data_IF_713887586292
#
_entry.id   IF_713887586292
#
_cell.length_a   1.000
_cell.length_b   1.000
_cell.length_c   1.000
_cell.angle_alpha   90.00
_cell.angle_beta   90.00
_cell.angle_gamma   90.00
#
_symmetry.space_group_name_H-M   'P 1'
#
loop_
_entity.id
_entity.type
_entity.pdbx_description
1 polymer ?
2 polymer ?
3 polymer ?
4 non-polymer ?
5 non-polymer ?
6 water ?
#
loop_
_entity_poly.entity_id
_entity_poly.type
_entity_poly.pdbx_seq_one_letter_code
_entity_poly.pdbx_strand_id
2 'polydeoxyribonucleotide' '(DC)(DG)(DC)(DT)(DA)(DG)(DT)(DC)(DG)(DT)(DC)(DA)(DT)' ?
3 'polydeoxyribonucleotide' '(DA)(DC)(DG)(DA)(DC)(DT)(DA)(DG)(DC)(DG)' ?
#
# COMPACT_ATOMS: atom_id res chain seq x y z
N UNK A 2 1.49 6.92 1.01
CA UNK A 2 1.96 7.42 -0.28
C UNK A 2 2.98 8.53 -0.14
N UNK A 3 3.95 8.55 -1.06
CA UNK A 3 4.96 9.60 -1.09
C UNK A 3 4.56 10.66 -2.11
N UNK A 4 4.03 11.78 -1.64
CA UNK A 4 3.42 12.77 -2.53
C UNK A 4 4.40 13.31 -3.57
N UNK A 5 4.12 13.07 -4.86
CA UNK A 5 4.95 13.61 -5.91
C UNK A 5 6.16 12.76 -6.26
N UNK A 6 6.16 11.50 -5.83
CA UNK A 6 7.31 10.63 -6.05
C UNK A 6 7.38 10.17 -7.50
N UNK A 7 6.23 9.85 -8.06
CA UNK A 7 6.17 9.33 -9.42
C UNK A 7 6.69 10.35 -10.41
N UNK A 8 6.29 11.60 -10.23
CA UNK A 8 6.75 12.66 -11.12
C UNK A 8 8.22 12.95 -10.87
N UNK A 9 8.68 12.63 -9.65
CA UNK A 9 10.05 12.90 -9.25
C UNK A 9 11.01 11.90 -9.90
N UNK A 10 10.58 10.66 -10.01
CA UNK A 10 11.39 9.63 -10.65
C UNK A 10 10.79 9.19 -11.97
N UNK A 11 10.24 10.11 -12.72
CA UNK A 11 9.53 9.79 -13.93
C UNK A 11 10.45 9.10 -14.89
N UNK A 12 11.70 9.51 -14.90
CA UNK A 12 12.65 9.03 -15.89
C UNK A 12 12.95 7.54 -15.78
N UNK A 13 12.53 6.93 -14.68
CA UNK A 13 12.74 5.49 -14.49
C UNK A 13 11.49 4.73 -14.86
N UNK A 14 10.47 5.45 -15.29
CA UNK A 14 9.22 4.82 -15.67
C UNK A 14 9.22 4.45 -17.13
N UNK A 15 8.48 3.41 -17.47
CA UNK A 15 8.45 2.90 -18.83
C UNK A 15 7.05 2.43 -19.19
N UNK A 16 6.48 2.97 -20.26
CA UNK A 16 5.17 2.52 -20.73
C UNK A 16 5.22 1.08 -21.19
N UNK A 17 4.41 0.21 -20.61
CA UNK A 17 4.42 -1.20 -20.97
C UNK A 17 3.02 -1.74 -21.18
N UNK A 18 2.96 -3.03 -21.48
CA UNK A 18 1.70 -3.76 -21.47
C UNK A 18 1.89 -5.03 -20.65
N UNK A 19 0.82 -5.57 -20.10
CA UNK A 19 0.93 -6.70 -19.17
C UNK A 19 1.46 -7.97 -19.81
N UNK A 20 1.43 -8.03 -21.15
CA UNK A 20 1.99 -9.17 -21.88
C UNK A 20 3.44 -9.39 -21.49
N UNK A 21 4.09 -8.33 -21.05
CA UNK A 21 5.48 -8.37 -20.59
C UNK A 21 5.66 -9.50 -19.60
N UNK A 22 4.64 -9.75 -18.79
CA UNK A 22 4.70 -10.78 -17.77
C UNK A 22 3.80 -11.95 -18.12
N UNK A 23 3.68 -12.22 -19.42
CA UNK A 23 2.86 -13.35 -19.88
C UNK A 23 3.44 -14.67 -19.39
N UNK A 24 2.64 -15.41 -18.63
CA UNK A 24 3.05 -16.70 -18.10
C UNK A 24 3.74 -16.57 -16.76
N UNK A 25 3.81 -15.35 -16.26
CA UNK A 25 4.41 -15.09 -14.96
C UNK A 25 3.35 -14.74 -13.92
N UNK A 26 3.79 -14.50 -12.68
CA UNK A 26 2.86 -14.22 -11.58
C UNK A 26 2.92 -12.75 -11.15
N UNK A 27 1.74 -12.15 -10.97
CA UNK A 27 1.63 -10.74 -10.59
C UNK A 27 0.67 -10.56 -9.43
N UNK A 28 1.13 -9.91 -8.37
CA UNK A 28 0.26 -9.59 -7.22
C UNK A 28 -0.42 -8.23 -7.38
N UNK A 29 -1.61 -8.09 -6.82
CA UNK A 29 -2.40 -6.89 -7.06
C UNK A 29 -2.79 -6.18 -5.79
N UNK A 30 -2.57 -4.88 -5.74
CA UNK A 30 -3.11 -4.05 -4.66
C UNK A 30 -4.60 -3.81 -4.92
N UNK A 31 -5.42 -4.78 -4.55
CA UNK A 31 -6.82 -4.83 -4.96
C UNK A 31 -7.69 -3.68 -4.44
N UNK A 32 -7.30 -3.08 -3.32
CA UNK A 32 -8.11 -2.02 -2.70
C UNK A 32 -8.23 -0.79 -3.60
N UNK A 33 -7.31 -0.64 -4.55
CA UNK A 33 -7.38 0.48 -5.49
C UNK A 33 -8.53 0.25 -6.44
N UNK A 34 -8.58 -0.95 -6.99
CA UNK A 34 -9.68 -1.35 -7.84
C UNK A 34 -11.00 -1.33 -7.06
N UNK A 35 -10.92 -1.63 -5.76
CA UNK A 35 -12.11 -1.64 -4.91
C UNK A 35 -12.65 -0.24 -4.72
N UNK A 36 -11.75 0.74 -4.53
CA UNK A 36 -12.17 2.12 -4.38
C UNK A 36 -12.73 2.65 -5.68
N UNK A 37 -11.95 2.51 -6.76
CA UNK A 37 -12.38 3.01 -8.05
C UNK A 37 -13.70 2.37 -8.47
N UNK A 38 -13.89 1.10 -8.13
CA UNK A 38 -15.12 0.40 -8.45
C UNK A 38 -16.29 0.81 -7.58
N UNK A 39 -16.01 1.10 -6.32
CA UNK A 39 -17.06 1.48 -5.38
C UNK A 39 -17.54 2.89 -5.66
N UNK A 40 -16.70 3.68 -6.32
CA UNK A 40 -17.11 5.03 -6.71
C UNK A 40 -18.31 4.99 -7.67
N UNK A 41 -18.31 4.01 -8.57
CA UNK A 41 -19.38 3.85 -9.55
C UNK A 41 -20.75 3.74 -8.90
N UNK A 42 -20.82 3.10 -7.74
CA UNK A 42 -22.07 2.91 -7.02
C UNK A 42 -22.02 3.55 -5.63
N UNK A 43 -21.54 4.78 -5.58
CA UNK A 43 -21.34 5.47 -4.31
C UNK A 43 -22.65 5.75 -3.60
N UNK A 44 -23.66 6.15 -4.34
CA UNK A 44 -24.93 6.51 -3.75
C UNK A 44 -25.58 5.33 -3.07
N UNK A 45 -25.48 4.19 -3.68
CA UNK A 45 -26.07 2.97 -3.12
C UNK A 45 -25.38 2.60 -1.80
N UNK A 46 -24.05 2.65 -1.80
CA UNK A 46 -23.28 2.31 -0.61
C UNK A 46 -23.53 3.33 0.50
N UNK A 47 -23.78 4.57 0.12
CA UNK A 47 -24.07 5.64 1.06
C UNK A 47 -25.48 5.48 1.64
N UNK A 48 -26.44 5.12 0.78
CA UNK A 48 -27.81 4.94 1.24
C UNK A 48 -27.95 3.68 2.11
N UNK A 49 -27.09 2.70 1.85
CA UNK A 49 -27.17 1.42 2.55
C UNK A 49 -27.77 0.36 1.66
N UNK A 50 -28.20 0.76 0.47
CA UNK A 50 -28.79 -0.15 -0.50
C UNK A 50 -27.72 -1.13 -0.99
N UNK A 51 -28.11 -2.40 -1.16
CA UNK A 51 -27.17 -3.46 -1.57
C UNK A 51 -26.64 -3.26 -2.99
N UNK A 52 -25.38 -3.61 -3.21
CA UNK A 52 -24.73 -3.49 -4.51
C UNK A 52 -23.69 -4.58 -4.73
N UNK A 53 -23.27 -4.74 -5.96
CA UNK A 53 -22.17 -5.65 -6.27
C UNK A 53 -21.48 -5.25 -7.56
N UNK A 54 -21.52 -3.95 -7.87
CA UNK A 54 -20.97 -3.44 -9.13
C UNK A 54 -19.44 -3.42 -9.10
N UNK A 55 -18.87 -3.08 -7.94
CA UNK A 55 -17.42 -3.06 -7.76
C UNK A 55 -16.81 -4.44 -7.99
N UNK A 56 -17.58 -5.48 -7.68
CA UNK A 56 -17.16 -6.84 -7.91
C UNK A 56 -16.84 -7.02 -9.40
N UNK A 57 -17.79 -6.67 -10.25
CA UNK A 57 -17.61 -6.78 -11.67
C UNK A 57 -16.49 -5.87 -12.15
N UNK A 58 -16.42 -4.69 -11.54
CA UNK A 58 -15.39 -3.73 -11.93
C UNK A 58 -14.01 -4.35 -11.75
N UNK A 59 -13.80 -5.02 -10.63
CA UNK A 59 -12.54 -5.70 -10.38
C UNK A 59 -12.37 -6.89 -11.32
N UNK A 60 -13.49 -7.56 -11.59
CA UNK A 60 -13.46 -8.77 -12.39
C UNK A 60 -13.08 -8.49 -13.84
N UNK A 61 -13.33 -7.28 -14.30
CA UNK A 61 -12.88 -6.89 -15.63
C UNK A 61 -11.37 -7.00 -15.71
N UNK A 62 -10.70 -6.36 -14.75
CA UNK A 62 -9.25 -6.38 -14.66
C UNK A 62 -8.71 -7.80 -14.45
N UNK A 63 -9.34 -8.55 -13.55
CA UNK A 63 -8.89 -9.92 -13.29
C UNK A 63 -8.98 -10.77 -14.55
N UNK A 64 -10.14 -10.73 -15.21
CA UNK A 64 -10.35 -11.48 -16.45
C UNK A 64 -9.38 -11.05 -17.55
N UNK A 65 -9.11 -9.76 -17.62
CA UNK A 65 -8.16 -9.25 -18.61
C UNK A 65 -6.77 -9.80 -18.35
N UNK A 66 -6.39 -9.88 -17.08
CA UNK A 66 -5.11 -10.46 -16.71
C UNK A 66 -5.06 -11.94 -17.07
N UNK A 67 -6.15 -12.66 -16.81
CA UNK A 67 -6.23 -14.08 -17.13
C UNK A 67 -6.13 -14.36 -18.63
N UNK A 68 -6.71 -13.47 -19.45
CA UNK A 68 -6.71 -13.65 -20.90
C UNK A 68 -5.31 -13.46 -21.51
N UNK A 69 -4.47 -12.71 -20.84
CA UNK A 69 -3.16 -12.45 -21.35
C UNK A 69 -2.17 -13.44 -20.81
N UNK A 70 -2.68 -14.45 -20.13
CA UNK A 70 -1.85 -15.50 -19.60
C UNK A 70 -1.22 -15.19 -18.26
N UNK A 71 -1.64 -14.08 -17.65
CA UNK A 71 -1.10 -13.67 -16.36
C UNK A 71 -1.78 -14.43 -15.23
N UNK A 72 -1.01 -14.78 -14.20
CA UNK A 72 -1.59 -15.37 -13.00
C UNK A 72 -1.65 -14.32 -11.91
N UNK A 73 -2.83 -13.73 -11.69
CA UNK A 73 -3.00 -12.68 -10.68
C UNK A 73 -3.21 -13.22 -9.28
N UNK A 74 -2.62 -12.56 -8.29
CA UNK A 74 -2.86 -12.87 -6.89
C UNK A 74 -3.42 -11.64 -6.19
N UNK A 75 -4.71 -11.63 -5.95
CA UNK A 75 -5.36 -10.48 -5.35
C UNK A 75 -5.04 -10.36 -3.88
N UNK A 76 -4.36 -9.29 -3.51
CA UNK A 76 -3.97 -9.06 -2.12
C UNK A 76 -4.85 -7.97 -1.53
N UNK A 77 -5.28 -8.16 -0.28
CA UNK A 77 -6.17 -7.19 0.38
C UNK A 77 -5.62 -6.66 1.70
N UNK A 78 -6.01 -5.44 2.06
CA UNK A 78 -5.61 -4.85 3.34
C UNK A 78 -6.34 -5.53 4.49
N UNK A 79 -5.63 -5.77 5.58
CA UNK A 79 -6.19 -6.47 6.72
C UNK A 79 -6.46 -5.57 7.92
N UNK A 80 -5.76 -5.83 9.00
CA UNK A 80 -5.97 -5.11 10.24
C UNK A 80 -5.32 -3.73 10.22
N UNK A 81 -5.91 -2.80 10.95
CA UNK A 81 -5.38 -1.45 11.03
C UNK A 81 -4.01 -1.47 11.70
N UNK A 82 -3.07 -0.74 11.11
CA UNK A 82 -1.75 -0.62 11.68
C UNK A 82 -1.70 0.58 12.61
N UNK A 83 -1.10 0.43 13.79
CA UNK A 83 -0.96 1.53 14.75
C UNK A 83 -0.22 2.73 14.16
N UNK A 84 0.92 2.48 13.53
CA UNK A 84 1.73 3.52 12.92
C UNK A 84 0.94 4.38 11.93
N UNK A 85 -0.15 3.83 11.41
CA UNK A 85 -0.93 4.51 10.40
C UNK A 85 -2.28 4.93 10.94
N UNK A 86 -2.58 4.51 12.18
CA UNK A 86 -3.93 4.72 12.74
C UNK A 86 -4.31 6.19 12.75
N UNK A 87 -3.32 7.06 12.95
CA UNK A 87 -3.54 8.50 12.83
C UNK A 87 -4.24 8.88 11.54
N UNK A 88 -3.64 8.50 10.42
CA UNK A 88 -4.23 8.79 9.12
C UNK A 88 -5.61 8.12 9.04
N UNK A 89 -5.75 6.91 9.62
CA UNK A 89 -7.02 6.17 9.59
C UNK A 89 -8.10 6.95 10.32
N UNK A 90 -7.69 7.76 11.28
CA UNK A 90 -8.64 8.56 12.03
C UNK A 90 -9.05 9.78 11.22
N UNK A 91 -8.18 10.22 10.31
CA UNK A 91 -8.47 11.47 9.61
C UNK A 91 -9.38 11.19 8.43
N UNK A 92 -9.01 10.20 7.63
CA UNK A 92 -9.77 9.81 6.48
C UNK A 92 -11.17 9.34 6.88
N UNK A 93 -11.26 8.54 7.92
CA UNK A 93 -12.54 8.10 8.48
C UNK A 93 -13.39 9.28 8.93
N UNK A 94 -12.72 10.33 9.40
CA UNK A 94 -13.44 11.53 9.81
C UNK A 94 -14.01 12.24 8.59
N UNK A 95 -13.16 12.46 7.59
CA UNK A 95 -13.55 13.16 6.36
C UNK A 95 -14.80 12.53 5.77
N UNK A 96 -14.75 11.21 5.51
CA UNK A 96 -15.89 10.43 5.06
C UNK A 96 -17.15 10.79 5.83
N UNK A 97 -17.05 10.75 7.17
CA UNK A 97 -18.18 11.04 8.03
C UNK A 97 -18.80 12.38 7.64
N UNK A 98 -17.96 13.42 7.54
CA UNK A 98 -18.44 14.73 7.16
C UNK A 98 -19.15 14.67 5.80
N UNK A 99 -18.50 14.04 4.82
CA UNK A 99 -19.07 13.95 3.49
C UNK A 99 -20.34 13.10 3.47
N UNK A 100 -20.51 12.27 4.50
CA UNK A 100 -21.71 11.46 4.58
C UNK A 100 -22.84 12.31 5.11
N UNK A 101 -22.50 13.29 5.94
CA UNK A 101 -23.51 14.20 6.50
C UNK A 101 -23.91 15.20 5.43
N UNK A 102 -22.92 15.97 4.97
CA UNK A 102 -23.11 17.00 3.95
C UNK A 102 -23.94 16.49 2.78
N UNK A 103 -23.51 15.36 2.21
CA UNK A 103 -24.27 14.71 1.16
C UNK A 103 -25.74 14.53 1.50
N UNK A 104 -26.03 13.92 2.64
CA UNK A 104 -27.41 13.74 3.09
C UNK A 104 -28.08 15.10 3.29
N UNK A 105 -27.30 16.05 3.82
CA UNK A 105 -27.78 17.42 4.00
C UNK A 105 -28.14 18.05 2.67
N UNK A 106 -27.45 17.61 1.63
CA UNK A 106 -27.71 18.12 0.30
C UNK A 106 -28.90 17.40 -0.33
N UNK A 107 -29.23 16.21 0.19
CA UNK A 107 -30.40 15.47 -0.30
C UNK A 107 -31.69 16.08 0.22
N UNK A 108 -31.60 16.68 1.40
CA UNK A 108 -32.73 17.37 1.99
C UNK A 108 -32.96 18.73 1.34
N UNK A 109 -31.87 19.34 0.86
CA UNK A 109 -31.97 20.65 0.23
C UNK A 109 -32.30 20.54 -1.25
N UNK A 110 -32.39 19.31 -1.75
CA UNK A 110 -32.74 19.06 -3.14
C UNK A 110 -31.56 19.04 -4.09
N UNK A 111 -30.40 19.53 -3.66
CA UNK A 111 -29.19 19.53 -4.47
C UNK A 111 -28.69 18.10 -4.72
N UNK A 112 -28.75 17.64 -5.97
CA UNK A 112 -28.38 16.27 -6.28
C UNK A 112 -26.96 16.08 -6.77
N UNK A 113 -26.44 17.03 -7.51
CA UNK A 113 -25.07 16.91 -8.04
C UNK A 113 -24.03 17.01 -6.93
N UNK A 114 -24.16 18.06 -6.11
CA UNK A 114 -23.29 18.26 -4.96
C UNK A 114 -23.36 17.06 -4.02
N UNK A 115 -24.58 16.54 -3.81
CA UNK A 115 -24.79 15.39 -2.94
C UNK A 115 -24.01 14.16 -3.44
N UNK A 116 -23.95 13.98 -4.75
CA UNK A 116 -23.21 12.87 -5.32
C UNK A 116 -21.71 13.14 -5.22
N UNK A 117 -21.32 14.40 -5.37
CA UNK A 117 -19.91 14.76 -5.19
C UNK A 117 -19.47 14.59 -3.74
N UNK A 118 -20.43 14.53 -2.82
CA UNK A 118 -20.09 14.30 -1.43
C UNK A 118 -20.12 12.81 -1.13
N UNK A 119 -21.02 12.08 -1.80
CA UNK A 119 -21.12 10.64 -1.61
C UNK A 119 -19.92 9.91 -2.20
N UNK A 120 -19.36 10.49 -3.26
CA UNK A 120 -18.23 9.89 -3.95
C UNK A 120 -16.93 10.08 -3.17
N UNK A 121 -16.98 10.88 -2.10
CA UNK A 121 -15.81 11.12 -1.26
C UNK A 121 -16.04 10.65 0.16
N UNK A 122 -17.02 9.77 0.35
CA UNK A 122 -17.35 9.23 1.66
C UNK A 122 -17.47 7.71 1.62
N UNK A 123 -16.69 7.09 0.73
CA UNK A 123 -16.74 5.65 0.57
C UNK A 123 -15.73 4.94 1.46
N UNK A 124 -16.19 3.94 2.18
CA UNK A 124 -15.29 3.13 3.00
C UNK A 124 -15.37 1.65 2.61
N UNK A 125 -14.22 1.08 2.26
CA UNK A 125 -14.19 -0.31 1.82
C UNK A 125 -14.16 -1.28 3.00
N UNK A 126 -15.29 -1.94 3.26
CA UNK A 126 -15.38 -2.92 4.33
C UNK A 126 -14.78 -4.24 3.87
N UNK A 127 -14.62 -5.18 4.81
CA UNK A 127 -14.10 -6.51 4.47
C UNK A 127 -15.18 -7.34 3.82
N UNK A 128 -16.41 -6.89 3.95
CA UNK A 128 -17.52 -7.63 3.39
C UNK A 128 -17.46 -7.52 1.88
N UNK A 129 -17.22 -6.30 1.41
CA UNK A 129 -17.06 -6.04 -0.01
C UNK A 129 -15.85 -6.80 -0.55
N UNK A 130 -14.75 -6.67 0.18
CA UNK A 130 -13.51 -7.31 -0.18
C UNK A 130 -13.71 -8.81 -0.26
N UNK A 131 -14.58 -9.33 0.62
CA UNK A 131 -14.81 -10.76 0.66
C UNK A 131 -15.70 -11.15 -0.50
N UNK A 132 -16.57 -10.24 -0.92
CA UNK A 132 -17.35 -10.49 -2.13
C UNK A 132 -16.40 -10.67 -3.31
N UNK A 133 -15.45 -9.74 -3.42
CA UNK A 133 -14.43 -9.83 -4.46
C UNK A 133 -13.64 -11.13 -4.35
N UNK A 134 -13.39 -11.55 -3.11
CA UNK A 134 -12.63 -12.75 -2.83
C UNK A 134 -13.36 -14.01 -3.33
N UNK A 135 -14.65 -14.10 -3.05
CA UNK A 135 -15.44 -15.23 -3.49
C UNK A 135 -15.51 -15.24 -5.01
N UNK A 136 -15.80 -14.06 -5.59
CA UNK A 136 -15.86 -13.92 -7.03
C UNK A 136 -14.57 -14.37 -7.73
N UNK A 137 -13.42 -14.01 -7.16
CA UNK A 137 -12.13 -14.39 -7.73
C UNK A 137 -11.84 -15.88 -7.51
N UNK A 138 -12.31 -16.39 -6.39
CA UNK A 138 -12.13 -17.79 -6.09
C UNK A 138 -12.87 -18.62 -7.10
N UNK A 139 -14.03 -18.14 -7.48
CA UNK A 139 -14.84 -18.88 -8.44
C UNK A 139 -14.21 -18.86 -9.83
N UNK A 140 -12.95 -18.42 -9.92
CA UNK A 140 -12.25 -18.35 -11.19
C UNK A 140 -10.89 -19.06 -11.11
N UNK A 141 -10.56 -19.56 -9.93
CA UNK A 141 -9.28 -20.21 -9.71
C UNK A 141 -8.18 -19.23 -9.38
N UNK A 142 -8.56 -17.96 -9.25
CA UNK A 142 -7.63 -16.90 -8.90
C UNK A 142 -7.38 -16.84 -7.40
N UNK A 143 -6.12 -16.97 -7.00
CA UNK A 143 -5.78 -16.97 -5.59
C UNK A 143 -5.95 -15.59 -4.96
N UNK A 144 -6.30 -15.58 -3.67
CA UNK A 144 -6.43 -14.34 -2.91
C UNK A 144 -5.69 -14.44 -1.58
N UNK A 145 -5.29 -13.29 -1.04
CA UNK A 145 -4.49 -13.27 0.18
C UNK A 145 -4.72 -11.98 0.96
N UNK A 146 -5.33 -12.09 2.12
CA UNK A 146 -5.55 -10.92 2.96
C UNK A 146 -4.35 -10.67 3.86
N UNK A 147 -3.71 -9.53 3.68
CA UNK A 147 -2.51 -9.18 4.45
C UNK A 147 -2.83 -9.07 5.93
N UNK A 148 -1.85 -9.38 6.79
CA UNK A 148 -1.99 -9.19 8.24
C UNK A 148 -2.32 -7.75 8.57
N UNK A 149 -1.70 -6.84 7.84
CA UNK A 149 -1.99 -5.42 8.01
C UNK A 149 -2.10 -4.71 6.66
N UNK A 150 -1.12 -3.87 6.33
CA UNK A 150 -1.14 -3.18 5.05
C UNK A 150 -0.84 -4.13 3.90
N UNK A 151 -1.53 -3.94 2.80
CA UNK A 151 -1.29 -4.73 1.60
C UNK A 151 0.07 -4.41 1.02
N UNK A 152 0.54 -3.19 1.26
CA UNK A 152 1.82 -2.74 0.76
C UNK A 152 2.94 -3.69 1.14
N UNK A 153 3.02 -4.00 2.43
CA UNK A 153 4.07 -4.87 2.95
C UNK A 153 3.96 -6.27 2.38
N UNK A 154 2.74 -6.77 2.30
CA UNK A 154 2.50 -8.12 1.83
C UNK A 154 2.94 -8.27 0.38
N UNK A 155 2.58 -7.26 -0.43
CA UNK A 155 2.96 -7.21 -1.83
C UNK A 155 4.48 -7.16 -1.95
N UNK A 156 5.09 -6.28 -1.17
CA UNK A 156 6.54 -6.16 -1.16
C UNK A 156 7.20 -7.50 -0.86
N UNK A 157 6.64 -8.24 0.09
CA UNK A 157 7.17 -9.55 0.45
C UNK A 157 7.02 -10.53 -0.70
N UNK A 158 5.82 -10.60 -1.27
CA UNK A 158 5.57 -11.50 -2.39
C UNK A 158 6.53 -11.24 -3.53
N UNK A 159 6.87 -9.98 -3.72
CA UNK A 159 7.79 -9.59 -4.79
C UNK A 159 9.25 -9.92 -4.47
N UNK A 160 9.66 -9.66 -3.24
CA UNK A 160 11.04 -9.89 -2.84
C UNK A 160 11.32 -11.36 -2.60
N UNK A 161 10.28 -12.13 -2.29
CA UNK A 161 10.44 -13.56 -2.03
C UNK A 161 10.60 -14.33 -3.33
N UNK A 162 10.16 -13.72 -4.43
CA UNK A 162 10.23 -14.37 -5.72
C UNK A 162 8.93 -15.02 -6.09
N UNK A 163 7.91 -14.85 -5.25
CA UNK A 163 6.60 -15.42 -5.50
C UNK A 163 5.88 -14.73 -6.65
N UNK A 164 6.04 -13.41 -6.75
CA UNK A 164 5.53 -12.65 -7.89
C UNK A 164 6.64 -11.84 -8.54
N UNK A 165 6.44 -11.48 -9.81
CA UNK A 165 7.47 -10.77 -10.57
C UNK A 165 7.20 -9.27 -10.66
N UNK A 166 5.93 -8.89 -10.49
CA UNK A 166 5.53 -7.50 -10.57
C UNK A 166 4.35 -7.21 -9.67
N UNK A 167 4.21 -5.96 -9.27
CA UNK A 167 3.10 -5.53 -8.42
C UNK A 167 2.23 -4.51 -9.14
N UNK A 168 0.95 -4.81 -9.28
CA UNK A 168 0.01 -3.85 -9.84
C UNK A 168 -0.61 -3.00 -8.74
N UNK A 169 -0.33 -1.70 -8.77
CA UNK A 169 -0.84 -0.78 -7.76
C UNK A 169 -0.86 0.63 -8.29
N UNK A 170 -1.47 1.54 -7.53
CA UNK A 170 -1.41 2.95 -7.86
C UNK A 170 -0.53 3.66 -6.83
N UNK A 171 -0.20 2.93 -5.76
CA UNK A 171 0.53 3.49 -4.63
C UNK A 171 2.04 3.43 -4.85
N UNK A 172 2.72 4.53 -4.57
CA UNK A 172 4.17 4.61 -4.76
C UNK A 172 4.94 4.07 -3.56
N UNK A 173 4.24 3.93 -2.43
CA UNK A 173 4.83 3.36 -1.21
C UNK A 173 5.52 2.03 -1.48
N UNK A 174 5.01 1.29 -2.45
CA UNK A 174 5.54 -0.02 -2.78
C UNK A 174 7.02 0.07 -3.14
N UNK A 175 7.42 1.19 -3.70
CA UNK A 175 8.82 1.39 -4.06
C UNK A 175 9.67 1.56 -2.82
N UNK A 176 9.14 2.25 -1.82
CA UNK A 176 9.85 2.48 -0.56
C UNK A 176 9.95 1.20 0.27
N UNK A 177 9.06 0.26 0.02
CA UNK A 177 9.08 -1.01 0.74
C UNK A 177 10.11 -1.95 0.14
N UNK A 178 10.65 -1.55 -1.01
CA UNK A 178 11.69 -2.32 -1.65
C UNK A 178 11.19 -3.28 -2.70
N UNK A 179 10.18 -2.88 -3.46
CA UNK A 179 9.70 -3.70 -4.56
C UNK A 179 10.66 -3.65 -5.71
N UNK A 180 10.68 -4.71 -6.51
CA UNK A 180 11.55 -4.78 -7.68
C UNK A 180 10.89 -4.15 -8.90
N UNK A 181 9.69 -4.62 -9.24
CA UNK A 181 8.94 -4.12 -10.38
C UNK A 181 7.54 -3.71 -9.96
N UNK A 182 7.13 -2.50 -10.33
CA UNK A 182 5.81 -1.98 -9.99
C UNK A 182 5.10 -1.41 -11.23
N UNK A 183 3.84 -1.79 -11.42
CA UNK A 183 3.08 -1.32 -12.57
C UNK A 183 2.01 -0.31 -12.15
N UNK A 184 2.18 0.94 -12.53
CA UNK A 184 1.28 1.98 -12.13
C UNK A 184 0.31 2.37 -13.20
N UNK A 185 -0.80 2.95 -12.81
CA UNK A 185 -1.76 3.52 -13.76
C UNK A 185 -2.18 2.57 -14.87
N UNK A 186 -2.44 1.32 -14.53
CA UNK A 186 -2.89 0.35 -15.52
C UNK A 186 -4.39 0.49 -15.82
N UNK A 187 -4.76 0.60 -17.09
CA UNK A 187 -6.17 0.73 -17.50
C UNK A 187 -6.80 -0.63 -17.71
N UNK A 188 -8.06 -0.63 -18.17
CA UNK A 188 -8.80 -1.88 -18.37
C UNK A 188 -8.26 -2.66 -19.55
N UNK A 189 -7.48 -1.99 -20.40
CA UNK A 189 -6.94 -2.61 -21.60
C UNK A 189 -5.61 -3.31 -21.32
N UNK A 190 -4.89 -2.83 -20.30
CA UNK A 190 -3.64 -3.44 -19.89
C UNK A 190 -2.43 -2.52 -20.01
N UNK A 191 -2.68 -1.27 -20.33
CA UNK A 191 -1.61 -0.29 -20.51
C UNK A 191 -1.29 0.43 -19.21
N UNK A 192 -0.03 0.38 -18.80
CA UNK A 192 0.39 1.05 -17.58
C UNK A 192 1.81 1.55 -17.63
N UNK A 193 2.24 2.21 -16.56
CA UNK A 193 3.63 2.65 -16.41
C UNK A 193 4.38 1.75 -15.46
N UNK A 194 5.48 1.17 -15.93
CA UNK A 194 6.29 0.28 -15.10
C UNK A 194 7.53 1.00 -14.57
N UNK A 195 7.80 0.82 -13.28
CA UNK A 195 8.99 1.37 -12.68
C UNK A 195 9.82 0.23 -12.10
N UNK A 196 11.01 0.05 -12.64
CA UNK A 196 11.90 -1.01 -12.15
C UNK A 196 12.88 -0.43 -11.14
N UNK A 197 13.22 -1.23 -10.13
CA UNK A 197 14.09 -0.75 -9.05
C UNK A 197 15.52 -0.53 -9.53
N UNK A 198 15.93 -1.36 -10.49
CA UNK A 198 17.28 -1.30 -11.02
C UNK A 198 17.48 -0.09 -11.92
N UNK A 199 16.39 0.49 -12.40
CA UNK A 199 16.46 1.59 -13.35
C UNK A 199 16.36 2.94 -12.67
N UNK A 200 16.42 2.93 -11.34
CA UNK A 200 16.34 4.17 -10.56
C UNK A 200 17.49 5.11 -10.86
N UNK A 201 18.55 4.57 -11.46
CA UNK A 201 19.69 5.36 -11.86
C UNK A 201 19.46 6.21 -13.09
N UNK A 202 18.33 5.97 -13.77
CA UNK A 202 17.95 6.79 -14.92
C UNK A 202 17.54 8.18 -14.48
N UNK A 203 17.15 8.29 -13.22
CA UNK A 203 16.73 9.57 -12.65
C UNK A 203 17.93 10.39 -12.21
N UNK A 204 18.22 11.44 -12.96
CA UNK A 204 19.34 12.28 -12.66
C UNK A 204 19.19 12.96 -11.32
N UNK A 205 17.97 13.33 -10.98
CA UNK A 205 17.67 14.04 -9.73
C UNK A 205 18.06 13.24 -8.49
N UNK A 206 17.95 11.92 -8.57
CA UNK A 206 18.24 11.06 -7.44
C UNK A 206 19.72 11.10 -7.05
N UNK A 207 20.60 11.20 -8.04
CA UNK A 207 22.02 11.16 -7.76
C UNK A 207 22.43 9.77 -7.33
N UNK A 208 23.13 9.67 -6.19
CA UNK A 208 23.59 8.37 -5.67
C UNK A 208 22.53 7.73 -4.77
N UNK A 209 21.38 8.37 -4.67
CA UNK A 209 20.30 7.87 -3.83
C UNK A 209 19.41 6.93 -4.62
N UNK A 210 19.97 5.80 -5.04
CA UNK A 210 19.19 4.80 -5.76
C UNK A 210 19.28 3.46 -5.05
N UNK A 211 20.07 3.41 -3.98
CA UNK A 211 20.13 2.22 -3.14
C UNK A 211 18.88 2.15 -2.27
N UNK A 212 18.49 0.94 -1.87
CA UNK A 212 17.23 0.73 -1.16
C UNK A 212 17.16 1.53 0.13
N UNK A 213 18.21 1.45 0.93
CA UNK A 213 18.24 2.12 2.24
C UNK A 213 18.13 3.64 2.12
N UNK A 214 18.97 4.24 1.27
CA UNK A 214 18.94 5.68 1.07
C UNK A 214 17.59 6.13 0.49
N UNK A 215 17.07 5.34 -0.45
CA UNK A 215 15.79 5.67 -1.08
C UNK A 215 14.69 5.68 -0.03
N UNK A 216 14.73 4.70 0.85
CA UNK A 216 13.77 4.60 1.94
C UNK A 216 13.86 5.82 2.84
N UNK A 217 15.09 6.15 3.24
CA UNK A 217 15.31 7.32 4.10
C UNK A 217 14.74 8.59 3.45
N UNK A 218 14.94 8.71 2.14
CA UNK A 218 14.42 9.86 1.40
C UNK A 218 12.91 9.91 1.44
N UNK A 219 12.29 8.77 1.15
CA UNK A 219 10.84 8.71 1.15
C UNK A 219 10.26 9.07 2.49
N UNK A 220 10.92 8.63 3.56
CA UNK A 220 10.45 8.97 4.89
C UNK A 220 10.63 10.45 5.18
N UNK A 221 11.80 10.99 4.85
CA UNK A 221 12.10 12.39 5.10
C UNK A 221 11.18 13.33 4.33
N UNK A 222 10.71 12.90 3.17
CA UNK A 222 9.85 13.74 2.35
C UNK A 222 8.48 13.91 2.97
N UNK A 223 8.04 12.88 3.69
CA UNK A 223 6.73 12.87 4.32
C UNK A 223 5.92 11.66 3.90
N UNK A 224 5.78 10.70 4.80
CA UNK A 224 5.05 9.48 4.49
C UNK A 224 3.86 9.33 5.41
N UNK A 225 3.17 8.19 5.29
CA UNK A 225 1.97 7.92 6.08
C UNK A 225 2.29 7.70 7.56
N UNK A 226 3.50 7.22 7.83
CA UNK A 226 3.91 6.88 9.18
C UNK A 226 4.46 8.08 9.93
N UNK A 227 4.88 9.10 9.18
CA UNK A 227 5.53 10.26 9.76
C UNK A 227 5.46 11.48 8.84
N UNK A 228 4.83 12.55 9.30
CA UNK A 228 4.80 13.79 8.54
C UNK A 228 6.17 14.43 8.52
N UNK A 229 6.54 15.04 7.40
CA UNK A 229 7.86 15.63 7.27
C UNK A 229 7.99 16.89 8.11
N UNK A 230 9.22 17.37 8.27
CA UNK A 230 9.44 18.67 8.88
C UNK A 230 8.87 19.75 7.98
N UNK A 231 8.59 20.93 8.54
CA UNK A 231 8.01 22.02 7.77
C UNK A 231 8.96 22.49 6.67
N UNK A 232 8.49 22.45 5.43
CA UNK A 232 9.26 22.95 4.30
C UNK A 232 10.11 21.89 3.61
N UNK A 233 9.93 20.65 4.01
CA UNK A 233 10.72 19.55 3.48
C UNK A 233 9.86 18.59 2.67
N UNK A 234 10.30 18.32 1.44
CA UNK A 234 9.65 17.36 0.58
C UNK A 234 10.67 16.41 0.00
N UNK A 235 10.47 16.01 -1.25
CA UNK A 235 11.37 15.06 -1.89
C UNK A 235 12.71 15.67 -2.31
N UNK A 236 12.64 16.87 -2.87
CA UNK A 236 13.83 17.56 -3.35
C UNK A 236 14.83 17.76 -2.22
N UNK A 237 14.40 18.39 -1.14
CA UNK A 237 15.31 18.64 -0.07
C UNK A 237 15.85 17.37 0.56
N UNK A 238 15.00 16.39 0.77
CA UNK A 238 15.45 15.13 1.35
C UNK A 238 16.53 14.48 0.50
N UNK A 239 16.27 14.43 -0.79
CA UNK A 239 17.20 13.86 -1.74
C UNK A 239 18.51 14.63 -1.72
N UNK A 240 18.40 15.95 -1.57
CA UNK A 240 19.58 16.82 -1.52
C UNK A 240 20.40 16.51 -0.28
N UNK A 241 19.72 16.34 0.84
CA UNK A 241 20.38 16.03 2.09
C UNK A 241 21.12 14.72 1.97
N UNK A 242 20.43 13.69 1.47
CA UNK A 242 21.05 12.39 1.37
C UNK A 242 22.16 12.38 0.34
N UNK A 243 22.10 13.33 -0.58
CA UNK A 243 23.12 13.46 -1.60
C UNK A 243 24.39 14.05 -0.98
N UNK A 244 24.23 15.20 -0.32
CA UNK A 244 25.37 15.92 0.22
C UNK A 244 26.01 15.18 1.38
N UNK A 245 25.23 14.35 2.04
CA UNK A 245 25.73 13.61 3.20
C UNK A 245 25.90 12.13 2.89
N UNK A 246 27.10 11.63 2.99
CA UNK A 246 27.28 10.22 2.84
C UNK A 246 27.83 10.06 4.22
N UNK A 247 26.95 9.93 5.22
CA UNK A 247 27.52 9.87 6.58
C UNK A 247 28.06 8.60 7.31
N UNK A 248 27.42 7.36 7.35
CA UNK A 248 26.04 7.33 6.96
C UNK A 248 25.17 6.92 8.16
N UNK A 249 25.45 7.46 9.35
CA UNK A 249 24.51 7.26 10.45
C UNK A 249 23.44 8.26 10.21
N UNK A 250 22.23 7.79 9.98
CA UNK A 250 21.20 8.68 9.48
C UNK A 250 20.73 9.67 10.55
N UNK A 251 20.84 9.27 11.82
CA UNK A 251 20.40 10.11 12.91
C UNK A 251 21.18 11.42 12.96
N UNK A 252 22.50 11.33 12.86
CA UNK A 252 23.36 12.51 12.91
C UNK A 252 23.06 13.43 11.74
N UNK A 253 22.84 12.84 10.56
CA UNK A 253 22.51 13.59 9.36
C UNK A 253 21.21 14.37 9.55
N UNK A 254 20.18 13.68 10.05
CA UNK A 254 18.88 14.31 10.30
C UNK A 254 19.04 15.44 11.31
N UNK A 255 19.92 15.25 12.29
CA UNK A 255 20.19 16.28 13.27
C UNK A 255 20.94 17.46 12.64
N UNK A 256 21.63 17.22 11.53
CA UNK A 256 22.35 18.29 10.82
C UNK A 256 21.66 18.70 9.53
N UNK A 257 20.36 18.39 9.41
CA UNK A 257 19.60 18.75 8.21
C UNK A 257 19.67 20.27 7.94
N UNK A 258 19.68 21.07 9.00
CA UNK A 258 19.80 22.50 8.85
C UNK A 258 21.13 22.86 8.22
N UNK A 259 22.16 22.13 8.61
CA UNK A 259 23.49 22.36 8.07
C UNK A 259 23.55 21.99 6.60
N UNK A 260 22.98 20.84 6.25
CA UNK A 260 23.05 20.35 4.88
C UNK A 260 22.19 21.17 3.91
N UNK A 261 21.12 21.77 4.42
CA UNK A 261 20.22 22.51 3.53
C UNK A 261 20.46 24.02 3.57
N UNK A 262 21.36 24.46 4.42
CA UNK A 262 21.59 25.89 4.58
C UNK A 262 20.29 26.60 4.81
N UNK A 263 19.57 26.15 5.82
CA UNK A 263 18.39 26.86 6.31
C UNK A 263 18.11 26.47 7.77
N UNK A 264 17.62 27.42 8.56
CA UNK A 264 17.35 27.18 9.98
C UNK A 264 16.16 26.22 10.16
N UNK A 265 16.45 25.02 10.67
CA UNK A 265 15.43 23.99 10.93
C UNK A 265 15.55 23.42 12.34
N UNK A 266 14.50 23.59 13.13
CA UNK A 266 14.46 23.04 14.48
C UNK A 266 13.95 21.61 14.43
N UNK A 267 14.79 20.67 14.87
CA UNK A 267 14.42 19.26 14.86
C UNK A 267 14.14 18.74 16.27
N UNK A 268 12.87 18.48 16.59
CA UNK A 268 12.48 17.91 17.88
C UNK A 268 13.07 16.51 18.12
N UNK A 269 13.31 16.18 19.39
CA UNK A 269 13.85 14.87 19.73
C UNK A 269 12.84 13.79 19.37
N UNK A 270 11.57 14.17 19.34
CA UNK A 270 10.50 13.23 19.05
C UNK A 270 10.50 12.80 17.58
N UNK A 271 10.93 13.71 16.70
CA UNK A 271 10.94 13.42 15.27
C UNK A 271 11.97 12.36 14.91
N UNK A 272 13.05 12.30 15.68
CA UNK A 272 14.07 11.28 15.49
C UNK A 272 13.51 9.90 15.80
N UNK A 273 12.86 9.78 16.95
CA UNK A 273 12.23 8.53 17.33
C UNK A 273 11.12 8.14 16.36
N UNK A 274 10.39 9.15 15.87
CA UNK A 274 9.35 8.91 14.89
C UNK A 274 9.94 8.40 13.58
N UNK A 275 11.11 8.91 13.24
CA UNK A 275 11.81 8.47 12.04
C UNK A 275 12.27 7.03 12.19
N UNK A 276 12.80 6.69 13.37
CA UNK A 276 13.19 5.31 13.65
C UNK A 276 12.00 4.38 13.53
N UNK A 277 10.86 4.82 14.07
CA UNK A 277 9.63 4.03 14.03
C UNK A 277 9.16 3.83 12.59
N UNK A 278 9.20 4.89 11.80
CA UNK A 278 8.79 4.83 10.41
C UNK A 278 9.69 3.89 9.61
N UNK A 279 10.99 4.00 9.83
CA UNK A 279 11.97 3.16 9.17
C UNK A 279 11.73 1.69 9.51
N UNK A 280 11.58 1.42 10.80
CA UNK A 280 11.32 0.07 11.27
C UNK A 280 9.99 -0.46 10.76
N UNK A 281 9.07 0.45 10.44
CA UNK A 281 7.78 0.03 9.93
C UNK A 281 7.91 -0.36 8.47
N UNK A 282 8.70 0.41 7.72
CA UNK A 282 8.99 0.07 6.33
C UNK A 282 9.78 -1.23 6.23
N UNK A 283 10.61 -1.49 7.23
CA UNK A 283 11.48 -2.67 7.20
C UNK A 283 10.82 -3.95 7.72
N UNK A 284 10.21 -3.88 8.90
CA UNK A 284 9.79 -5.09 9.61
C UNK A 284 8.29 -5.21 9.86
N UNK A 285 7.48 -4.60 9.00
CA UNK A 285 6.03 -4.77 9.13
C UNK A 285 5.63 -6.21 8.90
N UNK A 286 4.78 -6.74 9.76
CA UNK A 286 4.43 -8.15 9.72
C UNK A 286 3.69 -8.51 8.44
N UNK A 287 4.17 -9.56 7.77
CA UNK A 287 3.51 -10.11 6.61
C UNK A 287 3.22 -11.59 6.82
N UNK A 288 2.62 -12.23 5.81
CA UNK A 288 2.25 -13.62 5.95
C UNK A 288 2.86 -14.46 4.84
N UNK A 289 3.74 -15.38 5.21
CA UNK A 289 4.31 -16.34 4.28
C UNK A 289 3.26 -17.36 3.86
N UNK A 290 2.85 -17.33 2.59
CA UNK A 290 1.81 -18.24 2.12
C UNK A 290 2.27 -19.70 2.09
N UNK A 291 3.56 -19.90 1.84
CA UNK A 291 4.11 -21.25 1.71
C UNK A 291 4.24 -21.94 3.07
N UNK A 292 4.96 -21.29 3.98
CA UNK A 292 5.19 -21.86 5.30
C UNK A 292 4.01 -21.60 6.22
N UNK A 293 3.10 -20.74 5.79
CA UNK A 293 1.89 -20.39 6.55
C UNK A 293 2.19 -19.89 7.97
N UNK A 294 2.83 -18.73 8.06
CA UNK A 294 3.20 -18.15 9.35
C UNK A 294 3.50 -16.64 9.26
N UNK A 295 3.34 -15.95 10.38
CA UNK A 295 3.63 -14.51 10.46
C UNK A 295 5.12 -14.25 10.52
N UNK A 296 5.59 -13.38 9.62
CA UNK A 296 6.98 -12.97 9.59
C UNK A 296 7.08 -11.48 9.29
N UNK A 297 8.18 -10.83 9.72
CA UNK A 297 8.41 -9.46 9.30
C UNK A 297 8.75 -9.40 7.81
N UNK A 298 8.59 -8.23 7.20
CA UNK A 298 8.87 -8.05 5.78
C UNK A 298 10.32 -8.40 5.46
N UNK A 299 11.20 -7.98 6.36
CA UNK A 299 12.61 -8.34 6.27
C UNK A 299 13.10 -9.00 7.55
N UNK A 300 14.09 -9.88 7.43
CA UNK A 300 14.65 -10.57 8.59
C UNK A 300 15.18 -9.54 9.59
N UNK A 301 14.92 -9.76 10.88
CA UNK A 301 15.35 -8.84 11.92
C UNK A 301 16.86 -8.71 11.97
N UNK A 302 17.34 -7.48 11.83
CA UNK A 302 18.78 -7.22 11.93
C UNK A 302 19.24 -7.31 13.37
N UNK A 303 20.55 -7.25 13.57
CA UNK A 303 21.10 -7.35 14.93
C UNK A 303 20.86 -6.09 15.72
N UNK A 304 20.74 -4.96 15.01
CA UNK A 304 20.62 -3.65 15.66
C UNK A 304 19.17 -3.25 15.90
N UNK A 305 18.29 -4.23 16.13
CA UNK A 305 16.89 -3.94 16.43
C UNK A 305 16.27 -4.99 17.37
N UNK A 306 15.55 -4.50 18.38
CA UNK A 306 14.84 -5.36 19.30
C UNK A 306 13.37 -5.46 18.92
N UNK A 307 12.98 -6.62 18.38
CA UNK A 307 11.61 -6.87 17.92
C UNK A 307 10.55 -6.58 18.98
N UNK A 308 10.95 -6.61 20.25
CA UNK A 308 10.02 -6.37 21.36
C UNK A 308 9.46 -4.95 21.30
N UNK A 309 10.24 -4.04 20.73
CA UNK A 309 9.82 -2.64 20.65
C UNK A 309 9.16 -2.30 19.32
N UNK A 310 8.66 -3.33 18.63
CA UNK A 310 8.09 -3.13 17.31
C UNK A 310 6.60 -3.46 17.23
N UNK A 311 5.84 -3.04 18.24
CA UNK A 311 4.40 -3.29 18.26
C UNK A 311 3.67 -2.42 17.23
N UNK A 312 4.20 -1.23 17.01
CA UNK A 312 3.58 -0.29 16.09
C UNK A 312 3.67 -0.82 14.68
N UNK A 313 4.64 -1.70 14.45
CA UNK A 313 4.84 -2.28 13.14
C UNK A 313 3.96 -3.49 12.94
N UNK A 314 3.08 -3.76 13.89
CA UNK A 314 2.18 -4.89 13.79
C UNK A 314 2.35 -5.86 14.93
N UNK A 315 1.23 -6.29 15.50
CA UNK A 315 1.22 -7.21 16.61
C UNK A 315 1.15 -8.65 16.12
N UNK A 316 1.92 -9.55 16.74
CA UNK A 316 1.89 -10.96 16.38
C UNK A 316 0.63 -11.66 16.90
N UNK A 317 0.08 -12.54 16.08
CA UNK A 317 -0.98 -13.44 16.52
C UNK A 317 -0.60 -14.87 16.16
N UNK A 318 -1.40 -15.83 16.62
CA UNK A 318 -1.12 -17.23 16.33
C UNK A 318 -1.25 -17.50 14.83
N UNK A 319 -0.37 -18.36 14.32
CA UNK A 319 -0.26 -18.60 12.88
C UNK A 319 -1.56 -19.11 12.27
N UNK A 320 -2.36 -19.82 13.08
CA UNK A 320 -3.62 -20.36 12.59
C UNK A 320 -4.61 -19.22 12.35
N UNK A 321 -4.60 -18.24 13.24
CA UNK A 321 -5.48 -17.09 13.10
C UNK A 321 -5.06 -16.25 11.91
N UNK A 322 -3.76 -16.05 11.76
CA UNK A 322 -3.22 -15.29 10.64
C UNK A 322 -3.55 -15.98 9.32
N UNK A 323 -3.53 -17.30 9.34
CA UNK A 323 -3.92 -18.09 8.18
C UNK A 323 -5.39 -17.87 7.86
N UNK A 324 -6.24 -17.93 8.88
CA UNK A 324 -7.68 -17.75 8.67
C UNK A 324 -8.03 -16.35 8.18
N UNK A 325 -7.24 -15.37 8.58
CA UNK A 325 -7.39 -14.00 8.08
C UNK A 325 -6.95 -13.90 6.62
N UNK A 326 -5.79 -14.48 6.33
CA UNK A 326 -5.22 -14.45 5.00
C UNK A 326 -6.14 -15.11 3.99
N UNK A 327 -6.82 -16.17 4.40
CA UNK A 327 -7.73 -16.87 3.51
C UNK A 327 -9.03 -16.08 3.34
N UNK A 328 -9.24 -15.10 4.20
CA UNK A 328 -10.42 -14.26 4.12
C UNK A 328 -11.57 -14.82 4.92
N UNK A 329 -11.32 -15.94 5.61
CA UNK A 329 -12.33 -16.62 6.42
C UNK A 329 -12.70 -15.83 7.68
N UNK A 330 -11.71 -15.17 8.27
CA UNK A 330 -11.94 -14.37 9.47
C UNK A 330 -12.04 -12.89 9.13
N UNK A 331 -13.15 -12.28 9.55
CA UNK A 331 -13.37 -10.86 9.29
C UNK A 331 -12.38 -10.02 10.08
N UNK A 332 -11.94 -8.92 9.48
CA UNK A 332 -10.91 -8.08 10.06
C UNK A 332 -11.33 -7.45 11.40
N UNK A 333 -12.48 -6.79 11.41
CA UNK A 333 -12.92 -6.01 12.57
C UNK A 333 -13.55 -6.86 13.67
N UNK A 334 -14.54 -7.67 13.27
CA UNK A 334 -15.29 -8.46 14.22
C UNK A 334 -14.52 -9.71 14.67
N UNK A 335 -13.52 -10.08 13.91
CA UNK A 335 -12.76 -11.28 14.17
C UNK A 335 -13.64 -12.48 14.14
N UNK A 336 -14.65 -12.42 13.31
CA UNK A 336 -15.67 -13.44 13.24
C UNK A 336 -15.50 -14.30 12.00
N UNK A 337 -15.63 -15.61 12.16
CA UNK A 337 -15.59 -16.51 11.01
C UNK A 337 -16.77 -16.27 10.07
N UNK A 338 -16.49 -15.73 8.90
CA UNK A 338 -17.54 -15.41 7.93
C UNK A 338 -17.53 -16.34 6.72
N UNK A 339 -16.54 -17.22 6.67
CA UNK A 339 -16.42 -18.18 5.61
C UNK A 339 -15.62 -19.37 6.04
N UNK A 340 -15.73 -20.46 5.30
CA UNK A 340 -15.10 -21.71 5.68
C UNK A 340 -14.03 -22.23 4.75
N UNK A 341 -13.50 -21.43 3.86
CA UNK A 341 -12.72 -21.96 2.76
C UNK A 341 -11.53 -22.79 3.20
N UNK A 342 -11.29 -23.90 2.49
CA UNK A 342 -10.11 -24.72 2.74
C UNK A 342 -9.50 -25.17 1.42
N UNK A 343 -8.28 -24.69 1.12
CA UNK A 343 -7.59 -24.97 -0.14
C UNK A 343 -7.12 -26.42 -0.27
N UNK A 344 -6.90 -27.08 0.86
CA UNK A 344 -6.48 -28.47 0.89
C UNK A 344 -7.55 -29.40 0.28
N UNK A 345 -8.81 -29.14 0.61
CA UNK A 345 -9.92 -29.93 0.09
C UNK A 345 -10.33 -29.48 -1.32
N UNK A 355 -0.98 -21.39 -5.03
CA UNK A 355 -0.21 -20.44 -4.23
C UNK A 355 0.29 -21.09 -2.95
N UNK A 356 -0.53 -21.96 -2.39
CA UNK A 356 -0.20 -22.64 -1.14
C UNK A 356 0.46 -24.00 -1.38
N UNK A 357 1.43 -24.34 -0.54
CA UNK A 357 2.24 -25.55 -0.68
C UNK A 357 2.99 -25.59 -2.01
#
# INVERSE_FOLDING_TARGET
MGIQGLLQFIKEASEPIHVRKYKGQVVAVDTYCWLHKGAIACAEKLAKGEPTDRYVGFCMKFVNMLLSHGIKPILVFDGCTLPSKKEVERSRRERRQANLLKGKQLLREGKVSEARECFTRSINITHAMAHKVIKAARSQGVDCLVAPYEADAQLAYLNKAGIVQAIITEDSDLLAFGCKKVILKMDQFGNGLEIDQARLGMCRQLGDVFTEEKFRYMCILSGCAYLSSLRGIGLAKACKVLRLANNPDIVKVIKKIGHYLKMNITVPEDYINGFIRANNTFLYQLVFDPIKRKLIPLNAYEDDVDPETLSYAGQYVDDSIALQIALGNKDINTFEQIDDYNPDTAMPAHSRENLYFQ
#
